data_IF_746124386235
#
_entry.id   IF_746124386235
#
_cell.length_a   1.000
_cell.length_b   1.000
_cell.length_c   1.000
_cell.angle_alpha   90.00
_cell.angle_beta   90.00
_cell.angle_gamma   90.00
#
_symmetry.space_group_name_H-M   'P 1'
#
loop_
_entity.id
_entity.type
_entity.pdbx_description
1 polymer ?
#
# COMPACT_ATOMS: atom_id res chain seq x y z
N UNK A 1 3.19 -0.59 12.56
CA UNK A 1 4.83 -0.74 13.41
C UNK A 1 4.60 -2.45 13.51
N UNK A 2 4.08 -2.92 13.39
CA UNK A 2 4.41 -4.73 13.24
C UNK A 2 4.89 -5.39 12.09
N UNK A 3 5.02 -5.42 11.15
CA UNK A 3 6.32 -5.37 9.61
C UNK A 3 7.48 -4.89 10.77
N UNK A 4 8.00 -3.81 11.11
CA UNK A 4 9.36 -3.20 11.91
C UNK A 4 9.45 -4.31 13.00
N UNK A 5 8.51 -4.72 13.85
CA UNK A 5 9.06 -5.41 14.83
C UNK A 5 9.09 -7.36 14.29
N UNK A 6 8.60 -7.71 13.44
CA UNK A 6 8.68 -8.77 12.86
C UNK A 6 10.17 -9.24 12.19
N UNK A 7 10.60 -7.64 11.09
CA UNK A 7 11.94 -7.91 10.52
C UNK A 7 12.94 -7.92 11.79
N UNK A 8 12.90 -6.76 12.60
CA UNK A 8 13.61 -7.35 13.93
C UNK A 8 13.62 -8.70 14.61
N UNK A 9 12.36 -9.58 14.93
CA UNK A 9 12.94 -10.44 14.87
C UNK A 9 13.36 -11.43 14.10
N UNK A 10 14.33 -11.04 13.16
CA UNK A 10 14.38 -11.58 11.77
C UNK A 10 13.46 -12.71 10.97
N UNK A 11 12.04 -12.33 11.32
CA UNK A 11 10.97 -13.14 10.58
C UNK A 11 10.91 -12.41 8.60
N UNK A 12 10.66 -12.98 8.19
CA UNK A 12 10.03 -12.91 6.23
C UNK A 12 9.04 -12.09 6.74
N UNK A 13 8.91 -11.34 6.05
CA UNK A 13 7.52 -10.34 5.75
C UNK A 13 6.36 -10.13 4.86
N UNK A 14 5.29 -10.61 4.61
CA UNK A 14 4.54 -10.16 3.46
C UNK A 14 3.77 -9.21 4.40
N UNK A 15 3.54 -7.83 3.58
CA UNK A 15 2.75 -7.11 4.55
C UNK A 15 1.57 -6.81 3.14
N UNK A 16 0.17 -6.43 3.60
CA UNK A 16 -1.21 -6.00 2.86
C UNK A 16 -0.75 -4.85 2.49
N UNK A 17 -1.35 -4.02 1.23
CA UNK A 17 -1.37 -2.79 1.07
C UNK A 17 -2.26 -2.14 1.94
N UNK A 18 -1.94 -0.86 2.40
CA UNK A 18 -0.97 -0.04 2.24
C UNK A 18 0.25 -0.42 2.74
N UNK A 19 1.52 -0.48 2.47
CA UNK A 19 2.56 -1.07 3.10
C UNK A 19 2.90 -0.19 4.40
N UNK A 20 2.99 1.15 4.33
CA UNK A 20 3.38 1.89 5.06
C UNK A 20 2.45 3.54 5.32
N UNK A 21 1.93 4.40 6.16
CA UNK A 21 1.30 5.77 5.97
C UNK A 21 2.42 6.55 5.09
N UNK A 22 3.45 6.51 5.92
CA UNK A 22 4.73 7.38 5.37
C UNK A 22 6.06 6.97 4.69
N UNK A 23 6.16 7.85 3.65
CA UNK A 23 7.89 7.78 3.42
C UNK A 23 8.67 7.56 4.10
N UNK A 24 8.84 7.87 5.56
CA UNK A 24 9.69 7.61 6.48
C UNK A 24 9.89 6.27 7.20
N UNK A 25 8.39 5.56 7.22
CA UNK A 25 8.40 4.34 7.60
C UNK A 25 8.38 3.56 6.65
N UNK A 26 8.08 3.55 4.71
CA UNK A 26 8.85 2.98 4.45
C UNK A 26 10.31 2.68 3.86
N UNK A 27 10.96 3.61 3.75
CA UNK A 27 12.69 3.97 4.18
C UNK A 27 12.58 3.06 5.37
N UNK A 28 12.43 3.29 6.82
CA UNK A 28 12.79 2.03 7.95
C UNK A 28 12.69 0.73 7.62
N UNK A 29 11.40 0.72 6.79
CA UNK A 29 11.49 -0.67 6.84
C UNK A 29 12.35 -1.68 5.59
N UNK A 30 12.88 -0.78 4.74
CA UNK A 30 13.95 -1.15 3.52
C UNK A 30 15.47 -1.35 4.19
N UNK A 31 15.87 -0.67 5.22
CA UNK A 31 17.00 -0.46 6.13
C UNK A 31 16.88 -1.40 6.95
N UNK A 32 15.92 -1.91 7.42
CA UNK A 32 15.46 -2.89 8.60
C UNK A 32 15.79 -4.23 7.63
N UNK A 33 15.15 -4.51 6.77
CA UNK A 33 15.32 -5.69 5.93
C UNK A 33 16.83 -5.80 4.96
N UNK A 34 16.87 -4.76 4.81
CA UNK A 34 18.18 -5.28 4.30
C UNK A 34 19.67 -5.33 5.79
N UNK A 35 19.07 -4.97 6.64
CA UNK A 35 20.03 -4.92 7.78
C UNK A 35 20.32 -6.18 8.42
N UNK A 36 18.67 -6.79 8.72
CA UNK A 36 18.14 -8.38 9.30
C UNK A 36 18.12 -9.29 8.00
N UNK A 37 18.85 -9.01 6.94
CA UNK A 37 18.70 -10.00 5.55
C UNK A 37 17.46 -10.81 5.86
N UNK A 38 16.26 -10.20 5.78
CA UNK A 38 14.89 -10.58 5.50
C UNK A 38 13.94 -10.47 4.51
N UNK A 39 13.39 -11.33 3.71
CA UNK A 39 12.69 -10.66 2.23
C UNK A 39 11.07 -9.99 3.02
N UNK A 40 10.73 -9.34 1.75
CA UNK A 40 9.61 -8.19 2.30
C UNK A 40 8.84 -8.15 1.29
N UNK A 41 7.75 -8.39 1.04
CA UNK A 41 6.92 -8.22 0.07
C UNK A 41 5.69 -7.52 -0.11
N UNK A 42 5.01 -6.98 -0.76
CA UNK A 42 3.66 -6.36 -0.17
C UNK A 42 2.97 -6.79 -1.55
N UNK A 43 2.01 -7.28 -0.67
CA UNK A 43 0.53 -7.68 -1.32
C UNK A 43 -0.17 -6.71 -2.10
N UNK A 44 -0.26 -6.73 -3.42
CA UNK A 44 -0.51 -6.13 -4.27
C UNK A 44 -0.81 -7.13 -6.02
N UNK A 45 -2.25 -7.32 -5.53
CA UNK A 45 -2.55 -8.76 -5.51
C UNK A 45 -3.17 -8.35 -7.21
N UNK A 46 -2.99 -6.70 -7.93
CA UNK A 46 -3.59 -6.84 -9.68
C UNK A 46 -2.31 -7.00 -10.21
N UNK A 47 -0.99 -7.05 -9.55
CA UNK A 47 -0.04 -7.07 -10.17
C UNK A 47 0.47 -8.58 -10.98
N UNK A 48 -0.25 -9.03 -10.32
CA UNK A 48 -0.30 -10.93 -10.73
C UNK A 48 -0.90 -11.35 -11.44
N UNK A 49 -1.96 -10.27 -12.41
CA UNK A 49 -2.85 -10.89 -13.71
C UNK A 49 -2.22 -11.50 -14.51
N UNK A 50 -3.20 -11.90 -15.62
CA UNK A 50 -2.80 -12.58 -16.90
C UNK A 50 -2.36 -11.28 -17.77
N UNK A 51 -2.78 -10.52 -17.81
CA UNK A 51 -2.85 -9.18 -18.63
C UNK A 51 -1.15 -8.50 -18.74
N UNK A 52 -1.28 -8.11 -17.28
CA UNK A 52 0.01 -7.58 -16.75
C UNK A 52 1.38 -8.51 -17.36
N UNK A 53 1.31 -9.70 -16.78
CA UNK A 53 2.19 -10.88 -17.31
C UNK A 53 2.55 -10.71 -18.90
N UNK A 54 1.69 -10.61 -19.65
CA UNK A 54 1.13 -10.53 -21.33
C UNK A 54 1.95 -9.39 -21.79
N UNK A 55 1.36 -8.04 -21.10
CA UNK A 55 1.88 -7.11 -21.79
C UNK A 55 3.59 -7.09 -21.05
N UNK A 56 4.09 -7.68 -20.24
CA UNK A 56 5.52 -7.55 -19.87
C UNK A 56 6.29 -8.43 -21.17
N UNK A 57 5.33 -9.51 -21.30
CA UNK A 57 6.15 -10.18 -22.58
C UNK A 57 6.36 -9.39 -23.84
N UNK A 58 5.03 -8.92 -24.24
CA UNK A 58 5.26 -8.39 -25.21
C UNK A 58 5.89 -7.08 -25.77
N UNK A 59 6.53 -6.50 -24.18
CA UNK A 59 7.46 -5.46 -24.16
C UNK A 59 8.75 -5.55 -24.20
N UNK A 60 8.81 -7.04 -23.80
CA UNK A 60 10.48 -7.87 -23.63
C UNK A 60 10.66 -8.55 -24.76
N UNK A 61 9.42 -8.54 -26.01
CA UNK A 61 10.08 -9.10 -27.04
C UNK A 61 10.08 -8.27 -28.30
N UNK A 62 9.53 -7.18 -27.53
CA UNK A 62 10.23 -5.80 -28.89
C UNK A 62 8.34 -5.39 -29.86
N UNK A 63 7.45 -6.18 -29.10
CA UNK A 63 6.07 -5.99 -30.16
C UNK A 63 5.29 -4.71 -30.26
N UNK A 64 6.43 -3.61 -29.48
CA UNK A 64 6.02 -1.85 -29.63
C UNK A 64 7.36 -1.69 -29.87
N UNK A 65 8.51 -2.22 -30.30
CA UNK A 65 9.59 -1.33 -30.20
C UNK A 65 10.15 -0.91 -28.81
N UNK A 66 10.79 -0.01 -29.44
CA UNK A 66 11.65 0.95 -27.84
C UNK A 66 10.68 1.49 -27.16
N UNK A 67 10.52 1.32 -26.42
CA UNK A 67 9.60 2.01 -25.37
C UNK A 67 9.89 3.57 -25.05
N UNK A 68 9.06 4.59 -25.70
CA UNK A 68 9.40 5.95 -25.12
C UNK A 68 8.60 6.57 -24.41
N UNK A 69 7.56 6.37 -24.38
CA UNK A 69 6.38 6.95 -23.48
C UNK A 69 5.41 6.23 -23.19
N UNK A 70 5.07 6.29 -21.53
CA UNK A 70 3.96 5.70 -21.07
C UNK A 70 3.69 6.62 -20.58
N UNK A 71 1.93 6.62 -20.45
CA UNK A 71 0.89 6.94 -20.09
C UNK A 71 0.22 6.64 -19.16
N UNK A 72 -0.38 6.80 -18.28
CA UNK A 72 -1.26 6.40 -17.02
C UNK A 72 -2.13 7.34 -16.86
N UNK A 73 -3.62 6.78 -16.88
CA UNK A 73 -4.62 7.52 -16.61
C UNK A 73 -5.45 6.47 -15.15
N UNK A 74 -6.38 7.17 -14.89
CA UNK A 74 -7.49 6.47 -13.72
C UNK A 74 -8.62 6.91 -13.92
N UNK A 75 -9.99 6.45 -13.74
CA UNK A 75 -11.14 7.12 -13.36
C UNK A 75 -11.91 6.88 -12.01
N UNK A 76 -10.74 6.86 -11.58
CA UNK A 76 -11.28 6.70 -9.74
C UNK A 76 -10.58 8.51 -9.46
N UNK A 77 -11.82 8.77 -8.19
CA UNK A 77 -12.12 8.48 -7.56
C UNK A 77 -13.73 7.49 -8.14
N UNK A 78 -14.35 6.21 -7.57
CA UNK A 78 -15.48 5.54 -8.21
C UNK A 78 -16.67 6.35 -7.11
N UNK A 79 -16.19 6.76 -6.05
CA UNK A 79 -16.62 7.38 -4.95
C UNK A 79 -16.92 8.75 -4.23
N UNK A 80 -17.70 9.38 -3.42
CA UNK A 80 -17.14 10.34 -3.39
C UNK A 80 -16.03 10.57 -2.84
N UNK A 81 -15.21 11.95 -2.92
CA UNK A 81 -14.01 12.58 -2.47
C UNK A 81 -14.45 13.72 -2.29
N UNK A 82 -14.21 14.62 -1.23
CA UNK A 82 -14.08 16.03 -1.01
C UNK A 82 -14.03 15.82 0.61
N UNK A 83 -14.60 17.46 0.88
CA UNK A 83 -14.83 17.25 2.35
C UNK A 83 -15.90 16.62 3.38
N UNK A 84 -15.73 15.80 3.93
CA UNK A 84 -16.32 15.06 4.48
C UNK A 84 -17.75 15.77 5.36
N UNK A 85 -18.77 15.66 5.22
CA UNK A 85 -19.95 15.98 5.80
C UNK A 85 -20.05 15.84 6.93
N UNK A 86 -19.41 16.70 7.78
CA UNK A 86 -18.93 16.42 8.97
C UNK A 86 -20.12 16.62 10.10
N UNK A 87 -21.10 15.47 10.25
CA UNK A 87 -22.49 15.13 10.77
C UNK A 87 -21.45 14.29 12.18
N UNK A 88 -21.22 14.99 13.02
CA UNK A 88 -21.00 14.25 14.52
C UNK A 88 -22.04 13.08 14.70
N UNK A 89 -21.59 11.23 14.55
CA UNK A 89 -22.91 10.54 14.46
C UNK A 89 -22.09 10.15 16.06
N UNK A 90 -22.60 8.99 17.14
CA UNK A 90 -22.50 8.13 17.73
C UNK A 90 -21.66 7.15 17.19
N UNK A 91 -20.24 6.73 17.57
CA UNK A 91 -19.11 6.30 17.15
C UNK A 91 -20.22 4.46 17.74
N UNK A 92 -20.62 3.47 16.59
CA UNK A 92 -20.59 2.16 16.48
C UNK A 92 -20.35 1.68 18.25
N UNK A 93 -20.62 0.50 18.90
CA UNK A 93 -19.81 -0.05 20.23
C UNK A 93 -19.05 -0.90 19.67
N UNK A 94 -19.34 -1.74 18.01
CA UNK A 94 -18.51 -2.87 18.08
C UNK A 94 -16.65 -2.45 17.46
N UNK A 95 -16.97 -1.04 17.13
CA UNK A 95 -15.71 0.30 16.26
C UNK A 95 -15.19 0.68 17.54
N UNK A 96 -13.74 0.32 17.71
CA UNK A 96 -12.44 0.79 18.53
C UNK A 96 -11.67 1.92 17.12
N UNK A 97 -12.62 3.13 17.65
CA UNK A 97 -12.49 4.27 17.56
C UNK A 97 -10.73 4.99 16.75
N UNK A 98 -10.51 5.01 18.10
CA UNK A 98 -9.25 5.19 18.48
C UNK A 98 -8.35 4.46 17.65
N UNK A 99 -8.27 2.75 17.68
CA UNK A 99 -7.26 1.88 16.56
C UNK A 99 -8.00 2.30 15.21
N UNK A 100 -9.09 2.76 14.67
CA UNK A 100 -9.23 3.03 13.42
C UNK A 100 -8.76 4.41 13.06
N UNK A 101 -8.75 5.41 13.77
CA UNK A 101 -7.54 6.92 13.68
C UNK A 101 -6.31 6.47 13.19
N UNK A 102 -5.86 5.01 14.09
CA UNK A 102 -4.35 4.67 14.41
C UNK A 102 -3.02 6.13 14.39
N UNK A 103 -2.99 6.38 13.59
CA UNK A 103 -1.86 7.84 14.10
C UNK A 103 -2.32 8.78 13.64
N UNK A 104 -3.77 9.00 12.94
CA UNK A 104 -4.34 10.72 12.54
C UNK A 104 -4.73 11.22 14.15
N UNK A 105 -4.73 12.53 13.91
CA UNK A 105 -5.45 13.12 15.06
C UNK A 105 -6.85 12.59 15.60
N UNK A 106 -6.84 13.12 17.35
CA UNK A 106 -8.26 12.54 17.66
C UNK A 106 -9.56 13.17 16.90
N UNK A 107 -10.27 13.01 16.15
CA UNK A 107 -10.81 13.38 15.52
C UNK A 107 -12.70 12.61 16.11
N UNK A 108 -13.41 13.40 16.53
CA UNK A 108 -15.00 12.64 16.67
C UNK A 108 -15.37 11.79 14.76
N UNK A 109 -16.01 10.56 15.69
CA UNK A 109 -16.42 9.77 14.59
C UNK A 109 -17.72 10.82 13.60
#
# INVERSE_FOLDING_TARGET
>A
MIAATAIKMGKHVYCKKPLTQTVYEARLLRTLASKYKVVTQMGNQGRTSEGHRQAKEWIEQGAIGTLKEVRLWTNRPIWPQGPMNKKLLACPAELNWDLWLSSEPDEPY
#
